data_IF_425065334870
#
_entry.id   IF_425065334870
#
_cell.length_a   1.000
_cell.length_b   1.000
_cell.length_c   1.000
_cell.angle_alpha   90.00
_cell.angle_beta   90.00
_cell.angle_gamma   90.00
#
_symmetry.space_group_name_H-M   'P 1'
#
loop_
_entity.id
_entity.type
_entity.pdbx_description
1 polymer ?
#
# COMPACT_ATOMS: atom_id res chain seq x y z
N UNK A 1 -14.53 14.21 30.23
CA UNK A 1 -14.73 13.05 29.52
C UNK A 1 -13.50 12.89 28.21
N UNK A 2 -13.16 13.80 27.91
CA UNK A 2 -12.31 14.35 26.77
C UNK A 2 -11.06 13.89 26.87
N UNK A 3 -10.66 13.55 28.50
CA UNK A 3 -9.09 13.58 28.40
C UNK A 3 -9.33 11.52 28.31
N UNK A 4 -10.40 10.60 28.35
CA UNK A 4 -10.61 9.48 28.29
C UNK A 4 -10.47 9.15 26.67
N UNK A 5 -11.18 10.29 25.73
CA UNK A 5 -11.52 9.91 24.26
C UNK A 5 -9.92 10.17 23.94
N UNK A 6 -8.99 11.52 24.11
CA UNK A 6 -7.58 11.41 23.44
C UNK A 6 -6.61 9.98 24.13
N UNK A 7 -6.73 9.51 25.30
CA UNK A 7 -6.34 8.34 25.02
C UNK A 7 -6.53 7.20 24.50
N UNK A 8 -7.95 6.87 24.13
CA UNK A 8 -8.82 5.85 22.94
C UNK A 8 -7.88 6.15 21.69
N UNK A 9 -7.80 7.15 21.24
CA UNK A 9 -7.55 8.08 20.22
C UNK A 9 -5.93 7.61 19.93
N UNK A 10 -4.63 8.21 21.00
CA UNK A 10 -3.56 7.57 21.23
C UNK A 10 -2.90 6.28 20.99
N UNK A 11 -3.68 5.66 21.84
CA UNK A 11 -3.79 4.45 21.87
C UNK A 11 -3.98 3.53 20.36
N UNK A 12 -5.08 3.87 19.55
CA UNK A 12 -5.37 3.52 18.04
C UNK A 12 -3.80 3.92 17.20
N UNK A 13 -3.38 4.86 17.71
CA UNK A 13 -2.46 5.94 16.49
C UNK A 13 -0.92 5.03 17.08
N UNK A 14 -0.65 4.43 17.95
CA UNK A 14 0.45 3.83 18.35
C UNK A 14 0.37 2.34 18.03
N UNK A 15 -0.86 1.97 17.49
CA UNK A 15 -1.13 0.47 17.07
C UNK A 15 -0.94 0.61 15.60
N UNK A 16 -1.16 1.51 14.80
CA UNK A 16 -0.71 2.05 13.34
C UNK A 16 0.73 1.44 12.73
N UNK A 17 1.84 1.45 13.40
CA UNK A 17 2.74 1.00 12.95
C UNK A 17 2.70 -0.81 13.11
N UNK A 18 1.87 -1.55 14.12
CA UNK A 18 1.84 -2.84 14.10
C UNK A 18 0.90 -3.53 12.90
N UNK A 19 -0.09 -2.52 12.47
CA UNK A 19 -1.39 -2.54 11.39
C UNK A 19 -0.44 -2.28 10.06
N UNK A 20 0.58 -1.21 9.97
CA UNK A 20 1.18 -1.47 8.52
C UNK A 20 2.14 -2.41 8.47
N UNK A 21 3.15 -2.75 9.43
CA UNK A 21 3.76 -3.98 9.83
C UNK A 21 3.13 -5.56 8.83
N UNK A 22 1.73 -5.45 9.51
CA UNK A 22 1.31 -6.70 9.18
C UNK A 22 0.86 -6.36 7.55
N UNK A 23 0.60 -5.77 7.11
CA UNK A 23 0.16 -5.23 5.29
C UNK A 23 1.25 -5.44 4.93
N UNK A 24 2.52 -5.02 5.02
CA UNK A 24 4.15 -5.18 4.87
C UNK A 24 4.23 -6.48 4.23
N UNK A 25 4.22 -7.33 5.57
CA UNK A 25 4.87 -8.50 5.88
C UNK A 25 3.60 -9.49 4.73
N UNK A 26 2.53 -8.98 4.97
CA UNK A 26 1.85 -10.10 3.50
C UNK A 26 2.14 -9.70 1.82
N UNK A 27 2.34 -8.29 2.09
CA UNK A 27 2.60 -7.66 0.72
C UNK A 27 4.37 -8.63 -0.17
N UNK A 28 5.23 -8.60 0.86
CA UNK A 28 6.64 -8.89 0.85
C UNK A 28 6.29 -10.39 0.71
N UNK A 29 5.29 -11.28 0.50
CA UNK A 29 5.22 -12.52 0.40
C UNK A 29 4.66 -13.08 -1.08
N UNK A 30 4.24 -11.31 -1.78
CA UNK A 30 3.99 -11.28 -3.00
C UNK A 30 5.05 -11.41 -4.29
N UNK A 31 5.04 -12.53 -4.88
CA UNK A 31 6.18 -13.07 -5.64
C UNK A 31 5.97 -12.65 -6.80
N UNK A 32 6.34 -12.03 -7.90
CA UNK A 32 6.58 -11.94 -9.69
C UNK A 32 6.76 -13.13 -10.12
N UNK A 33 5.59 -13.51 -10.59
CA UNK A 33 5.45 -15.36 -11.09
C UNK A 33 6.40 -15.59 -12.35
N UNK A 34 7.44 -16.66 -12.14
CA UNK A 34 8.06 -17.20 -13.39
C UNK A 34 7.45 -18.04 -14.27
N UNK A 35 7.76 -18.13 -15.33
CA UNK A 35 6.96 -19.33 -16.36
C UNK A 35 8.12 -19.11 -17.49
N UNK A 36 7.91 -20.88 -17.76
CA UNK A 36 8.40 -20.87 -19.14
C UNK A 36 7.31 -20.81 -20.53
N UNK A 37 6.12 -20.46 -20.73
CA UNK A 37 5.28 -20.82 -21.43
C UNK A 37 4.28 -19.59 -21.29
N UNK A 38 4.19 -18.69 -22.30
CA UNK A 38 2.84 -17.81 -22.36
C UNK A 38 1.96 -17.87 -21.49
N UNK A 39 1.32 -19.60 -21.86
CA UNK A 39 0.30 -19.75 -20.75
C UNK A 39 0.51 -19.93 -19.41
N UNK A 40 1.57 -20.16 -19.05
CA UNK A 40 1.95 -20.29 -17.38
C UNK A 40 2.22 -18.61 -17.30
N UNK A 41 2.48 -17.98 -17.54
CA UNK A 41 2.82 -16.64 -17.46
C UNK A 41 1.87 -15.93 -17.14
N UNK A 42 0.30 -16.19 -18.10
CA UNK A 42 -0.68 -15.27 -18.13
C UNK A 42 -1.40 -15.96 -16.74
N UNK A 43 -1.59 -17.43 -16.77
CA UNK A 43 -1.83 -17.26 -15.37
C UNK A 43 -1.53 -16.87 -14.50
N UNK A 44 0.09 -16.85 -14.45
CA UNK A 44 0.73 -16.54 -13.11
C UNK A 44 0.42 -14.94 -13.21
N UNK A 45 0.49 -14.75 -14.29
CA UNK A 45 -0.09 -12.86 -13.95
C UNK A 45 -1.01 -12.39 -13.38
N UNK A 46 -2.00 -13.05 -14.01
CA UNK A 46 -3.57 -13.14 -13.23
C UNK A 46 -3.93 -13.31 -11.93
N UNK A 47 -3.21 -14.09 -11.64
CA UNK A 47 -2.80 -14.34 -9.47
C UNK A 47 -1.70 -13.07 -9.13
N UNK A 48 -1.11 -13.12 -9.36
CA UNK A 48 -0.05 -12.07 -9.37
C UNK A 48 -1.09 -10.53 -9.04
N UNK A 49 -1.30 -9.63 -10.29
CA UNK A 49 -2.50 -9.05 -10.01
C UNK A 49 -3.66 -8.87 -8.85
N UNK A 50 -4.02 -9.78 -9.22
CA UNK A 50 -5.22 -10.50 -7.84
C UNK A 50 -4.80 -10.29 -6.09
N UNK A 51 -3.33 -10.73 -6.16
CA UNK A 51 -2.44 -10.54 -4.76
C UNK A 51 -2.06 -8.79 -4.91
N UNK A 52 -1.59 -8.22 -5.58
CA UNK A 52 -1.52 -6.73 -5.44
C UNK A 52 -2.88 -6.11 -5.45
N UNK A 53 -4.18 -6.17 -6.21
CA UNK A 53 -4.77 -5.44 -5.67
C UNK A 53 -5.57 -5.78 -4.31
N UNK A 54 -5.34 -6.72 -3.60
CA UNK A 54 -5.96 -6.83 -1.92
C UNK A 54 -4.82 -6.39 -1.35
N UNK A 55 -3.91 -6.33 -1.46
CA UNK A 55 -2.59 -5.53 -0.54
C UNK A 55 -2.86 -4.32 -1.19
N UNK A 56 -3.36 -3.93 -2.11
CA UNK A 56 -3.55 -2.00 -2.80
C UNK A 56 -4.62 -1.80 -1.79
N UNK A 57 -6.16 -2.55 -1.99
CA UNK A 57 -7.29 -2.20 -1.07
C UNK A 57 -6.74 -2.11 0.37
N UNK A 58 -5.93 -3.17 1.17
CA UNK A 58 -5.90 -3.25 2.17
C UNK A 58 -4.85 -2.14 3.09
N UNK A 59 -4.35 -1.50 2.11
CA UNK A 59 -3.71 -0.27 2.36
C UNK A 59 -4.43 0.99 2.33
N UNK A 60 -5.08 0.74 1.25
CA UNK A 60 -6.35 2.62 1.34
C UNK A 60 -6.92 2.63 1.98
N UNK A 61 -7.56 0.99 3.13
CA UNK A 61 -8.27 1.08 4.36
C UNK A 61 -7.61 1.67 5.22
N UNK A 62 -5.91 1.32 5.47
CA UNK A 62 -5.77 2.25 6.27
C UNK A 62 -5.24 3.58 6.42
N UNK A 63 -5.08 4.06 4.76
CA UNK A 63 -5.00 5.39 4.40
C UNK A 63 -6.05 6.37 5.29
N UNK A 64 -7.48 5.29 4.41
CA UNK A 64 -9.21 6.21 5.30
C UNK A 64 -8.83 5.85 6.70
N UNK A 65 -8.44 5.42 7.56
CA UNK A 65 -8.44 5.40 8.92
C UNK A 65 -7.80 6.21 9.30
N UNK A 66 -6.37 6.48 9.07
CA UNK A 66 -5.76 7.33 9.36
C UNK A 66 -5.59 8.83 9.05
N UNK A 67 -6.86 9.47 8.00
CA UNK A 67 -7.67 10.47 7.73
C UNK A 67 -8.49 10.70 8.62
N UNK A 68 -9.21 9.80 8.72
CA UNK A 68 -10.25 9.85 10.15
C UNK A 68 -9.60 10.35 11.31
N UNK A 69 -8.48 9.92 11.74
CA UNK A 69 -8.51 10.02 12.96
C UNK A 69 -7.41 10.95 13.19
N UNK A 70 -6.89 11.58 12.30
CA UNK A 70 -5.93 12.60 12.02
C UNK A 70 -6.64 14.03 12.18
N UNK A 71 -7.97 14.04 11.32
CA UNK A 71 -8.88 14.78 11.53
C UNK A 71 -9.67 14.86 13.03
N UNK A 72 -9.95 13.53 13.88
CA UNK A 72 -10.16 13.96 14.79
C UNK A 72 -9.40 14.07 15.94
N UNK A 73 -7.98 13.87 15.62
CA UNK A 73 -7.26 14.25 16.15
C UNK A 73 -6.93 15.84 16.51
N UNK A 74 -6.97 16.39 15.50
CA UNK A 74 -7.06 17.96 14.76
C UNK A 74 -8.52 18.62 15.87
N UNK A 75 -9.33 18.25 15.70
CA UNK A 75 -10.89 18.42 16.43
C UNK A 75 -10.03 18.81 17.82
N UNK A 76 -9.84 18.11 18.70
CA UNK A 76 -9.24 17.41 19.78
C UNK A 76 -8.24 18.15 20.22
N UNK A 77 -7.28 18.65 19.26
CA UNK A 77 -6.27 19.95 19.39
C UNK A 77 -6.82 21.08 19.60
N UNK A 78 -7.61 21.68 18.90
CA UNK A 78 -8.44 22.73 18.92
C UNK A 78 -9.07 22.75 20.52
N UNK A 79 -9.80 21.71 20.70
CA UNK A 79 -11.17 22.14 22.23
C UNK A 79 -10.02 21.33 22.79
N UNK A 80 -8.71 21.46 23.03
CA UNK A 80 -7.53 21.42 24.46
C UNK A 80 -7.27 22.81 24.23
N UNK A 81 -7.02 23.44 23.31
CA UNK A 81 -6.14 25.28 23.32
C UNK A 81 -6.52 25.57 24.49
N UNK A 82 -7.03 25.77 25.65
CA UNK A 82 -7.11 25.63 26.96
C UNK A 82 -6.57 25.08 27.79
N UNK A 83 -5.84 23.89 27.53
CA UNK A 83 -5.78 22.94 28.44
C UNK A 83 -4.19 23.05 28.81
N UNK A 84 -3.78 21.68 29.78
CA UNK A 84 -2.02 21.97 30.06
C UNK A 84 -0.87 21.83 29.16
N UNK A 85 0.02 21.92 29.30
CA UNK A 85 0.83 22.21 28.04
C UNK A 85 1.40 20.86 28.29
N UNK A 86 1.34 19.77 28.99
CA UNK A 86 1.63 18.13 28.60
C UNK A 86 0.80 17.43 27.92
N UNK A 87 -0.30 18.08 27.99
CA UNK A 87 -1.56 17.28 26.89
C UNK A 87 -1.61 18.03 25.40
N UNK A 88 -1.03 19.03 25.74
CA UNK A 88 -1.03 20.23 23.78
C UNK A 88 0.60 18.87 23.61
N UNK A 89 1.68 18.61 23.91
CA UNK A 89 3.23 17.56 23.52
C UNK A 89 2.42 16.70 23.58
N UNK A 90 1.64 15.88 23.98
CA UNK A 90 1.43 14.78 23.61
C UNK A 90 0.50 14.78 22.34
N UNK A 91 -0.49 15.43 22.11
CA UNK A 91 -1.10 15.04 20.77
C UNK A 91 -0.29 15.69 19.92
N UNK A 92 0.27 16.49 19.47
CA UNK A 92 1.73 17.05 18.43
C UNK A 92 2.32 15.44 18.51
N UNK A 93 2.72 15.01 19.63
CA UNK A 93 3.70 13.79 18.93
C UNK A 93 2.62 12.96 18.06
N UNK A 94 1.09 12.13 18.81
CA UNK A 94 0.08 11.36 18.06
C UNK A 94 -0.12 12.25 16.32
N UNK A 95 -0.06 13.14 16.60
CA UNK A 95 0.11 14.12 15.33
C UNK A 95 0.97 13.70 14.16
N UNK A 96 2.57 13.50 14.81
CA UNK A 96 3.93 13.17 13.92
C UNK A 96 3.34 11.80 13.79
N UNK A 97 3.12 11.31 14.48
CA UNK A 97 2.48 9.41 14.39
C UNK A 97 1.69 9.46 13.26
N UNK A 98 0.40 10.07 13.32
CA UNK A 98 -0.25 9.86 11.76
C UNK A 98 0.37 10.17 10.69
N UNK A 99 1.22 11.03 10.75
CA UNK A 99 1.61 11.88 9.38
C UNK A 99 2.93 10.78 8.72
N UNK A 100 3.81 10.25 10.25
CA UNK A 100 4.50 9.15 9.37
C UNK A 100 3.71 7.91 8.83
N UNK A 101 2.96 7.58 9.31
CA UNK A 101 2.06 6.21 9.19
C UNK A 101 1.25 6.51 8.00
N UNK A 102 0.69 7.74 8.02
CA UNK A 102 0.19 8.02 6.35
C UNK A 102 0.89 8.21 5.10
N UNK A 103 2.71 8.61 5.16
CA UNK A 103 3.51 8.80 4.12
C UNK A 103 3.98 7.36 4.04
N UNK A 104 3.99 6.70 5.25
CA UNK A 104 4.77 5.16 4.79
C UNK A 104 3.82 4.54 4.33
N UNK A 105 2.18 4.41 4.14
CA UNK A 105 0.95 4.11 3.42
C UNK A 105 1.04 4.57 2.10
N UNK A 106 1.16 5.52 1.82
CA UNK A 106 1.29 6.16 0.26
C UNK A 106 2.08 5.79 -0.35
N UNK A 107 3.44 5.19 0.07
CA UNK A 107 4.43 5.22 -0.51
C UNK A 107 4.51 3.59 -1.10
N UNK A 108 3.73 2.70 0.02
CA UNK A 108 3.29 1.62 -0.44
C UNK A 108 2.35 1.90 -1.26
N UNK A 109 1.52 2.12 -1.49
CA UNK A 109 0.14 2.11 -2.31
C UNK A 109 0.94 2.89 -3.92
N UNK A 110 1.61 3.38 -3.67
CA UNK A 110 2.52 4.16 -5.46
C UNK A 110 3.11 2.64 -5.94
N UNK A 111 3.94 2.07 -4.88
CA UNK A 111 4.39 1.09 -5.35
C UNK A 111 3.72 -0.17 -5.88
N UNK A 112 2.45 -0.18 -5.09
CA UNK A 112 1.70 -1.20 -5.46
C UNK A 112 1.01 -1.01 -7.07
N UNK A 113 0.36 0.68 -6.80
CA UNK A 113 0.14 0.38 -8.39
C UNK A 113 0.48 1.30 -9.65
N UNK A 114 2.08 1.54 -9.10
CA UNK A 114 3.13 1.24 -10.77
C UNK A 114 3.16 -0.29 -10.83
N UNK A 115 3.51 -1.08 -9.70
CA UNK A 115 3.35 -2.36 -10.52
C UNK A 115 1.94 -3.24 -10.79
N UNK A 116 0.78 -2.77 -10.24
CA UNK A 116 -0.29 -3.03 -11.27
C UNK A 116 -0.15 -2.84 -12.54
N UNK A 117 0.33 -1.40 -12.75
CA UNK A 117 -0.10 -0.82 -14.35
C UNK A 117 0.96 -1.92 -15.23
N UNK A 118 2.37 -1.97 -14.88
CA UNK A 118 3.64 -2.84 -15.32
C UNK A 118 3.04 -4.64 -15.65
N UNK A 119 2.47 -5.13 -15.13
CA UNK A 119 1.86 -6.40 -14.89
C UNK A 119 0.60 -6.03 -15.31
N UNK A 120 -0.45 -5.15 -15.92
CA UNK A 120 -1.57 -4.93 -16.79
C UNK A 120 -1.12 -4.68 -18.15
N UNK A 121 -0.20 -4.23 -18.43
CA UNK A 121 0.54 -4.46 -20.11
C UNK A 121 0.71 -5.12 -20.27
N UNK A 122 2.02 -6.14 -19.38
CA UNK A 122 2.83 -7.07 -19.52
C UNK A 122 1.83 -8.35 -19.87
N UNK A 123 0.05 -8.58 -19.00
CA UNK A 123 -0.86 -9.50 -19.55
C UNK A 123 -1.40 -9.09 -20.94
N UNK A 124 -1.44 -7.77 -21.11
CA UNK A 124 -2.21 -7.69 -22.43
C UNK A 124 -1.37 -8.49 -23.84
N UNK A 125 0.44 -7.62 -23.68
CA UNK A 125 1.45 -8.29 -24.28
C UNK A 125 1.59 -9.75 -24.71
N UNK A 126 1.24 -10.15 -23.36
CA UNK A 126 1.45 -12.14 -23.51
C UNK A 126 0.03 -12.40 -23.66
N UNK A 127 -1.40 -11.64 -23.81
CA UNK A 127 -2.59 -12.42 -24.80
C UNK A 127 -2.37 -11.83 -26.09
N UNK A 128 -1.66 -10.64 -26.73
CA UNK A 128 -1.35 -10.45 -28.14
C UNK A 128 -0.36 -11.04 -28.43
N UNK A 129 0.57 -11.45 -27.73
CA UNK A 129 1.35 -12.57 -28.64
C UNK A 129 0.74 -14.03 -28.75
N UNK A 130 0.25 -14.50 -27.80
CA UNK A 130 -0.95 -15.90 -27.77
C UNK A 130 -1.56 -16.13 -29.16
N UNK A 131 -2.54 -14.58 -29.10
CA UNK A 131 -3.29 -14.78 -30.30
C UNK A 131 -2.12 -14.81 -31.50
N UNK A 132 -1.69 -14.23 -31.92
CA UNK A 132 -0.91 -14.29 -33.03
C UNK A 132 0.10 -15.55 -33.44
N UNK A 133 0.17 -15.97 -32.31
CA UNK A 133 0.98 -17.40 -32.28
C UNK A 133 2.70 -16.93 -32.31
N UNK A 134 2.99 -15.50 -31.87
CA UNK A 134 4.23 -15.21 -31.77
C UNK A 134 5.07 -15.46 -30.84
N UNK A 135 6.34 -16.20 -30.97
CA UNK A 135 7.39 -16.79 -29.87
C UNK A 135 7.65 -15.32 -29.14
N UNK A 136 7.67 -14.92 -28.11
CA UNK A 136 8.07 -14.00 -27.33
C UNK A 136 8.74 -14.56 -25.99
N UNK A 137 9.94 -13.70 -25.59
CA UNK A 137 10.89 -13.62 -24.69
C UNK A 137 9.74 -13.81 -23.08
N UNK A 138 9.50 -14.66 -22.77
CA UNK A 138 8.40 -14.67 -21.42
C UNK A 138 9.38 -14.13 -20.47
N UNK A 139 11.02 -14.62 -20.32
CA UNK A 139 11.77 -14.19 -19.06
C UNK A 139 11.78 -13.26 -19.18
N UNK A 140 12.22 -12.21 -20.40
CA UNK A 140 12.47 -10.92 -20.36
C UNK A 140 11.18 -10.21 -20.11
N UNK A 141 9.36 -10.46 -20.23
CA UNK A 141 8.55 -9.76 -19.77
C UNK A 141 8.67 -9.65 -18.68
N UNK A 142 8.68 -11.08 -17.82
CA UNK A 142 8.38 -11.23 -16.89
C UNK A 142 9.99 -10.44 -15.71
N UNK A 143 10.53 -10.24 -15.97
CA UNK A 143 11.88 -9.61 -15.57
C UNK A 143 11.86 -8.03 -15.37
N UNK A 144 10.82 -7.20 -16.38
CA UNK A 144 10.59 -5.73 -16.48
C UNK A 144 9.99 -5.66 -15.17
N UNK A 145 9.04 -6.56 -14.66
CA UNK A 145 7.42 -6.73 -13.75
C UNK A 145 8.74 -6.82 -12.75
N UNK A 146 9.42 -7.39 -12.59
CA UNK A 146 10.26 -7.40 -11.55
C UNK A 146 11.54 -6.53 -10.69
N UNK A 147 11.62 -5.60 -11.38
CA UNK A 147 12.27 -4.47 -11.42
C UNK A 147 11.34 -3.49 -11.23
N UNK A 148 9.94 -3.53 -11.52
CA UNK A 148 9.13 -2.48 -11.43
C UNK A 148 9.86 -0.77 -12.51
N UNK A 149 10.29 -1.28 -13.52
CA UNK A 149 10.91 -0.96 -14.46
C UNK A 149 9.74 -0.47 -15.80
N UNK A 150 8.79 -0.05 -14.97
CA UNK A 150 8.02 0.57 -16.37
C UNK A 150 8.79 1.90 -17.08
N UNK A 151 9.21 1.69 -18.39
CA UNK A 151 9.29 2.78 -19.62
C UNK A 151 10.99 2.83 -19.24
N UNK A 152 11.53 1.64 -19.76
CA UNK A 152 12.44 2.70 -21.32
C UNK A 152 12.53 1.56 -22.41
N UNK A 153 12.11 2.19 -23.32
CA UNK A 153 11.48 1.56 -24.99
C UNK A 153 13.02 0.65 -25.14
#
# INVERSE_FOLDING_TARGET
MINSEIMLLQRKIADYPVQIDKIQKRYALVNTPKATSIESAIKGLNAYIIQLKVNNSSFDKIKEYIKVDGSRLDELMQQEQSGSVESADSLQLSKVQLQQAGAMVETYLNSISAQLDGAEVALEKLRLAQKQKKTVDVINLLAMIEKGDGYSL
#
